data_IF_355419405212
#
_entry.id   IF_355419405212
#
_cell.length_a   1.000
_cell.length_b   1.000
_cell.length_c   1.000
_cell.angle_alpha   90.00
_cell.angle_beta   90.00
_cell.angle_gamma   90.00
#
_symmetry.space_group_name_H-M   'P 1'
#
loop_
_entity.id
_entity.type
_entity.pdbx_description
1 polymer ?
#
# COMPACT_ATOMS: atom_id res chain seq x y z
N UNK A 1 0.48 -13.72 -38.45
CA UNK A 1 -0.09 -12.67 -37.84
C UNK A 1 -0.78 -12.38 -36.56
N UNK A 2 0.22 -12.86 -35.22
CA UNK A 2 0.16 -11.97 -33.94
C UNK A 2 1.22 -11.08 -33.58
N UNK A 3 0.60 -10.11 -33.55
CA UNK A 3 0.27 -9.35 -32.06
C UNK A 3 1.07 -9.75 -30.49
N UNK A 4 1.68 -8.69 -31.13
CA UNK A 4 2.33 -7.90 -29.34
C UNK A 4 1.59 -7.85 -28.67
N UNK A 5 1.97 -8.85 -27.55
CA UNK A 5 1.47 -8.54 -25.72
C UNK A 5 2.84 -9.05 -25.31
N UNK A 6 3.11 -7.40 -24.68
CA UNK A 6 3.78 -7.61 -23.36
C UNK A 6 3.86 -8.09 -21.85
N UNK A 7 4.18 -8.98 -22.14
CA UNK A 7 4.11 -9.78 -20.68
C UNK A 7 5.39 -9.60 -20.20
N UNK A 8 5.32 -8.60 -19.33
CA UNK A 8 6.67 -8.32 -18.82
C UNK A 8 6.39 -8.35 -17.46
N UNK A 9 7.09 -9.86 -16.76
CA UNK A 9 6.68 -10.06 -15.29
C UNK A 9 7.23 -11.41 -14.80
N UNK A 10 8.58 -11.30 -14.61
CA UNK A 10 9.74 -12.17 -14.44
C UNK A 10 11.04 -11.92 -13.52
N UNK A 11 11.67 -12.82 -13.02
CA UNK A 11 12.53 -11.63 -11.89
C UNK A 11 14.18 -11.30 -12.79
N UNK A 12 14.38 -10.33 -12.61
CA UNK A 12 15.70 -9.00 -13.55
C UNK A 12 15.69 -8.30 -12.42
N UNK A 13 15.32 -8.35 -11.28
CA UNK A 13 15.56 -7.28 -10.49
C UNK A 13 16.86 -6.73 -10.14
N UNK A 14 17.54 -7.65 -10.00
CA UNK A 14 19.20 -7.44 -9.16
C UNK A 14 19.93 -6.99 -10.57
N UNK A 15 19.81 -7.76 -11.80
CA UNK A 15 20.96 -6.93 -13.18
C UNK A 15 20.52 -6.08 -13.57
N UNK A 16 19.18 -5.56 -13.81
CA UNK A 16 18.96 -4.60 -14.32
C UNK A 16 18.64 -3.26 -13.61
N UNK A 17 18.47 -3.52 -12.05
CA UNK A 17 19.16 -2.93 -11.20
C UNK A 17 20.58 -2.34 -10.91
N UNK A 18 21.41 -2.78 -10.95
CA UNK A 18 22.60 -2.70 -10.82
C UNK A 18 23.28 -1.84 -12.00
N UNK A 19 22.82 -2.21 -13.53
CA UNK A 19 22.86 -1.31 -14.39
C UNK A 19 22.48 -0.10 -14.29
N UNK A 20 21.26 -0.07 -13.77
CA UNK A 20 21.06 1.08 -13.87
C UNK A 20 21.49 2.09 -12.27
N UNK A 21 22.03 1.78 -11.12
CA UNK A 21 22.56 2.19 -10.75
C UNK A 21 24.31 2.79 -11.21
N UNK A 22 24.83 1.81 -12.19
CA UNK A 22 25.79 2.42 -13.06
C UNK A 22 25.62 3.36 -13.98
N UNK A 23 24.55 3.41 -14.54
CA UNK A 23 24.38 4.61 -15.35
C UNK A 23 23.68 5.61 -14.49
N UNK A 24 23.29 5.46 -13.35
CA UNK A 24 23.09 7.30 -12.80
C UNK A 24 24.29 7.61 -11.82
N UNK A 25 25.40 6.45 -11.88
CA UNK A 25 26.66 7.26 -11.29
C UNK A 25 27.09 7.60 -12.26
N UNK A 26 27.74 6.99 -13.22
CA UNK A 26 27.76 7.75 -15.06
C UNK A 26 27.31 9.19 -15.02
N UNK A 27 26.41 9.81 -14.75
CA UNK A 27 25.30 10.98 -15.36
C UNK A 27 25.91 11.93 -14.49
N UNK A 28 25.38 11.05 -12.85
CA UNK A 28 25.65 12.16 -12.08
C UNK A 28 26.59 12.11 -11.08
N UNK A 29 27.84 11.32 -11.23
CA UNK A 29 29.02 11.30 -10.19
C UNK A 29 28.66 10.48 -9.30
N UNK A 30 27.72 10.25 -8.64
CA UNK A 30 27.36 9.39 -7.47
C UNK A 30 25.74 8.51 -7.07
N UNK A 31 25.78 7.77 -6.48
CA UNK A 31 24.84 6.77 -6.15
C UNK A 31 23.38 7.28 -6.03
N UNK A 32 22.10 6.57 -6.59
CA UNK A 32 20.90 7.15 -6.52
C UNK A 32 20.43 7.60 -5.02
N UNK A 33 21.20 6.61 -3.94
CA UNK A 33 21.11 6.98 -2.86
C UNK A 33 20.79 8.41 -2.24
N UNK A 34 22.43 8.36 -2.60
CA UNK A 34 22.60 9.85 -1.86
C UNK A 34 22.17 11.27 -3.17
N UNK A 35 21.73 10.83 -3.93
CA UNK A 35 20.94 12.19 -4.62
C UNK A 35 19.26 12.08 -3.98
N UNK A 36 18.60 10.86 -3.83
CA UNK A 36 17.40 11.25 -3.01
C UNK A 36 17.08 11.36 -1.80
N UNK A 37 18.57 11.61 -1.08
CA UNK A 37 19.13 11.94 0.41
C UNK A 37 18.87 13.46 0.36
N UNK A 38 19.62 13.97 -0.94
CA UNK A 38 19.72 15.04 -0.67
C UNK A 38 18.50 16.23 -1.30
N UNK A 39 18.02 15.48 -2.17
CA UNK A 39 16.46 16.07 -2.53
C UNK A 39 15.70 15.86 -1.18
N UNK A 40 15.37 15.17 -0.59
CA UNK A 40 14.36 15.04 0.54
C UNK A 40 14.93 15.21 2.05
N UNK A 41 16.45 15.97 2.13
CA UNK A 41 17.00 16.52 3.06
C UNK A 41 17.00 18.41 2.69
N UNK A 42 15.86 18.52 1.75
CA UNK A 42 15.33 20.14 1.98
C UNK A 42 13.88 19.83 2.85
N UNK A 43 14.45 19.84 3.90
CA UNK A 43 12.86 20.52 4.62
C UNK A 43 12.63 21.39 4.08
N UNK A 44 11.32 21.38 3.47
CA UNK A 44 10.08 21.43 4.21
C UNK A 44 9.68 23.03 5.11
N UNK A 45 10.72 24.04 5.80
CA UNK A 45 10.78 24.45 6.53
C UNK A 45 9.60 25.42 6.28
N UNK A 46 9.51 26.26 5.43
CA UNK A 46 8.56 26.94 5.14
C UNK A 46 6.81 26.42 4.99
N UNK A 47 6.84 25.13 4.64
CA UNK A 47 6.03 24.62 4.44
C UNK A 47 5.34 24.44 5.68
N UNK A 48 5.94 24.34 6.82
CA UNK A 48 5.35 24.05 8.60
C UNK A 48 5.61 24.65 8.91
N UNK A 49 6.03 26.40 8.84
CA UNK A 49 5.86 27.98 9.06
C UNK A 49 4.50 28.36 8.49
N UNK A 50 3.97 27.44 7.44
CA UNK A 50 2.49 27.98 7.18
C UNK A 50 1.75 26.90 7.88
N UNK A 51 1.45 26.26 8.33
CA UNK A 51 0.99 25.39 9.68
C UNK A 51 1.38 26.30 10.54
N UNK A 52 1.93 26.98 11.12
CA UNK A 52 1.58 27.77 12.16
C UNK A 52 0.96 29.08 12.23
N UNK A 53 0.76 29.66 10.83
CA UNK A 53 0.43 30.80 10.54
C UNK A 53 -1.46 30.30 10.00
N UNK A 54 -1.67 29.32 10.43
CA UNK A 54 -3.38 29.62 10.04
C UNK A 54 -4.25 29.72 11.45
N UNK A 55 -4.86 30.09 11.63
CA UNK A 55 -5.83 30.27 13.16
C UNK A 55 -6.30 28.69 13.33
N UNK A 56 -6.08 28.20 13.89
CA UNK A 56 -6.59 26.81 14.19
C UNK A 56 -8.42 27.07 14.51
N UNK A 57 -8.86 26.74 13.26
CA UNK A 57 -9.96 26.11 13.40
C UNK A 57 -10.34 25.86 15.01
N UNK A 58 -11.86 26.30 15.70
CA UNK A 58 -12.18 25.73 16.82
C UNK A 58 -12.38 24.40 16.80
N UNK A 59 -11.85 23.07 17.47
CA UNK A 59 -11.86 21.37 17.58
C UNK A 59 -13.37 21.32 17.25
N UNK A 60 -13.22 20.40 16.01
CA UNK A 60 -14.77 20.08 15.88
C UNK A 60 -14.73 18.95 16.53
N UNK A 61 -16.63 18.61 17.32
CA UNK A 61 -16.67 18.10 18.51
C UNK A 61 -16.16 16.48 18.42
N UNK A 62 -15.39 16.04 19.45
CA UNK A 62 -15.15 14.90 19.46
C UNK A 62 -16.57 13.45 19.33
N UNK A 63 -16.46 13.08 18.41
CA UNK A 63 -17.84 12.01 17.64
C UNK A 63 -17.44 10.79 18.92
N UNK A 64 -18.16 10.91 19.66
CA UNK A 64 -18.75 9.96 20.72
C UNK A 64 -19.00 8.84 19.75
N UNK A 65 -18.26 7.33 20.32
CA UNK A 65 -18.32 6.57 20.16
C UNK A 65 -19.62 5.76 19.99
N UNK A 66 -20.37 5.85 18.65
CA UNK A 66 -21.11 5.19 18.16
C UNK A 66 -21.40 3.98 18.63
N UNK A 67 -21.80 3.36 19.85
CA UNK A 67 -22.07 1.77 20.17
C UNK A 67 -23.07 1.07 18.83
N UNK A 68 -22.61 0.74 17.87
CA UNK A 68 -22.92 0.28 16.83
C UNK A 68 -23.61 -1.19 17.46
N UNK A 69 -25.17 -1.46 17.14
CA UNK A 69 -25.89 -1.93 17.43
C UNK A 69 -25.58 -3.61 16.76
N UNK A 70 -25.09 -4.54 17.92
CA UNK A 70 -25.33 -5.76 16.87
C UNK A 70 -26.18 -6.15 16.01
N UNK A 71 -25.44 -6.40 14.52
CA UNK A 71 -26.54 -6.36 13.26
C UNK A 71 -27.40 -8.00 14.00
N UNK A 72 -28.02 -8.28 14.20
CA UNK A 72 -29.12 -9.18 14.43
C UNK A 72 -28.67 -10.49 13.13
N UNK A 73 -28.36 -10.08 12.13
CA UNK A 73 -28.94 -11.12 10.93
C UNK A 73 -26.89 -11.66 11.53
N UNK A 74 -26.11 -11.43 11.93
CA UNK A 74 -24.39 -11.73 12.38
C UNK A 74 -24.41 -13.55 12.43
N UNK A 75 -25.63 -13.80 13.02
CA UNK A 75 -25.42 -14.95 13.84
C UNK A 75 -25.48 -16.13 12.23
N UNK A 76 -26.40 -15.70 11.76
CA UNK A 76 -26.89 -16.15 10.35
C UNK A 76 -25.66 -16.10 9.30
N UNK A 77 -24.79 -15.06 8.81
CA UNK A 77 -24.25 -14.78 8.17
C UNK A 77 -22.91 -15.80 8.70
N UNK A 78 -22.64 -16.21 10.20
CA UNK A 78 -21.72 -16.89 10.53
C UNK A 78 -21.32 -18.24 10.25
N UNK A 79 -23.25 -18.51 10.93
CA UNK A 79 -23.60 -20.13 10.00
C UNK A 79 -23.33 -20.31 8.42
N UNK A 80 -23.37 -19.75 7.81
CA UNK A 80 -23.15 -19.50 6.34
C UNK A 80 -21.51 -19.65 5.71
N UNK A 81 -20.69 -19.00 6.50
CA UNK A 81 -19.37 -19.20 5.94
C UNK A 81 -18.71 -20.32 6.96
N UNK A 82 -18.96 -21.00 8.21
CA UNK A 82 -19.15 -22.20 8.38
C UNK A 82 -19.30 -23.35 7.30
N UNK A 83 -20.59 -22.97 7.04
CA UNK A 83 -21.03 -24.38 6.11
C UNK A 83 -19.93 -24.27 4.94
N UNK A 84 -19.81 -22.65 4.52
CA UNK A 84 -19.03 -22.82 3.02
C UNK A 84 -17.36 -23.27 3.55
N UNK A 85 -17.06 -23.54 4.88
CA UNK A 85 -15.73 -23.64 4.91
C UNK A 85 -15.41 -25.44 5.42
N UNK A 86 -17.00 -26.02 5.46
CA UNK A 86 -17.23 -27.40 6.30
C UNK A 86 -16.33 -28.18 4.98
N UNK A 87 -15.20 -29.27 5.38
CA UNK A 87 -14.82 -30.05 4.11
C UNK A 87 -15.79 -31.32 3.96
N UNK A 88 -16.46 -30.96 2.51
CA UNK A 88 -17.34 -31.62 1.84
C UNK A 88 -17.01 -33.57 2.13
N UNK A 89 -17.30 -34.13 3.16
CA UNK A 89 -17.29 -35.29 3.52
C UNK A 89 -17.54 -36.22 2.10
N UNK A 90 -16.76 -36.92 1.76
CA UNK A 90 -16.16 -37.59 0.42
C UNK A 90 -17.83 -38.57 1.22
N UNK A 91 -18.70 -38.85 0.31
CA UNK A 91 -19.92 -40.45 0.71
C UNK A 91 -18.64 -41.01 -0.83
N UNK A 92 -17.94 -41.87 0.13
CA UNK A 92 -17.58 -43.46 -0.59
C UNK A 92 -18.86 -43.91 -0.61
N UNK A 93 -19.02 -44.25 -1.64
CA UNK A 93 -20.10 -45.28 -2.09
C UNK A 93 -19.20 -46.27 -1.90
N UNK A 94 -19.57 -47.65 -1.35
CA UNK A 94 -19.53 -49.02 -0.97
C UNK A 94 -20.21 -49.67 -0.63
#
# INVERSE_FOLDING_TARGET
MPASHHDNNGPRTNHDEALHEALVFERYGRPLHEILWEETRHPLPDLLKERHRRPQLPAAPVQHQHQSQPDPDAAAHRAALLAAIAPRRARSAA
#
